data_IF_663659451834
#
_entry.id   IF_663659451834
#
_cell.length_a   1.000
_cell.length_b   1.000
_cell.length_c   1.000
_cell.angle_alpha   90.00
_cell.angle_beta   90.00
_cell.angle_gamma   90.00
#
_symmetry.space_group_name_H-M   'P 1'
#
loop_
_entity.id
_entity.type
_entity.pdbx_description
1 polymer ?
#
# COMPACT_ATOMS: atom_id res chain seq x y z
N UNK A 1 2.60 8.56 20.60
CA UNK A 1 1.98 7.77 19.52
C UNK A 1 2.53 7.23 18.95
N UNK A 2 2.00 6.34 17.88
CA UNK A 2 2.30 5.21 16.61
C UNK A 2 1.85 6.55 15.54
N UNK A 3 3.04 6.55 14.48
CA UNK A 3 2.64 6.76 13.21
C UNK A 3 1.56 5.66 12.65
N UNK A 4 0.85 6.09 11.61
CA UNK A 4 0.21 4.87 11.47
C UNK A 4 -0.94 5.54 10.15
N UNK A 5 -0.68 4.64 8.78
CA UNK A 5 -1.65 5.08 7.58
C UNK A 5 -3.30 4.76 8.17
N UNK A 6 -3.89 5.87 8.27
CA UNK A 6 -5.47 5.71 8.60
C UNK A 6 -6.13 6.10 7.40
N UNK A 7 -5.86 6.42 6.24
CA UNK A 7 -6.72 6.47 4.75
C UNK A 7 -5.71 6.60 3.76
N UNK A 8 -6.04 5.92 2.57
CA UNK A 8 -5.38 6.07 1.25
C UNK A 8 -6.13 6.59 0.22
N UNK A 9 -5.92 7.70 -0.29
CA UNK A 9 -6.50 8.41 -1.44
C UNK A 9 -6.61 7.83 -2.62
N UNK A 10 -7.22 6.75 -3.31
CA UNK A 10 -7.10 6.28 -4.75
C UNK A 10 -7.87 7.03 -5.81
N UNK A 11 -7.59 7.62 -6.94
CA UNK A 11 -8.29 8.18 -7.98
C UNK A 11 -8.68 7.08 -8.95
N UNK A 12 -9.46 5.94 -8.24
CA UNK A 12 -10.18 5.09 -8.83
C UNK A 12 -12.08 5.29 -8.61
N UNK A 13 -12.93 4.96 -9.21
CA UNK A 13 -14.09 4.90 -9.28
C UNK A 13 -14.53 3.93 -8.26
N UNK A 14 -15.68 3.76 -7.16
CA UNK A 14 -16.07 2.81 -6.26
C UNK A 14 -16.35 1.61 -7.45
N UNK A 15 -17.30 2.09 -8.25
CA UNK A 15 -17.97 0.47 -9.14
C UNK A 15 -16.74 -0.20 -9.48
N UNK A 16 -15.37 0.20 -9.81
CA UNK A 16 -14.35 -0.46 -10.55
C UNK A 16 -14.42 -1.60 -9.27
N UNK A 17 -13.67 -0.75 -7.67
CA UNK A 17 -13.26 -1.51 -6.94
C UNK A 17 -14.27 -3.07 -6.09
N UNK A 18 -15.72 -2.18 -6.28
CA UNK A 18 -17.21 -3.19 -6.01
C UNK A 18 -17.14 -4.56 -7.13
N UNK A 19 -16.57 -4.07 -8.18
CA UNK A 19 -16.44 -4.93 -9.01
C UNK A 19 -15.26 -6.13 -8.49
N UNK A 20 -14.51 -5.75 -8.27
CA UNK A 20 -13.22 -6.35 -8.19
C UNK A 20 -13.08 -6.99 -6.79
N UNK A 21 -14.50 -7.21 -6.01
CA UNK A 21 -14.65 -7.83 -5.14
C UNK A 21 -14.71 -7.12 -3.66
N UNK A 22 -14.26 -5.54 -3.81
CA UNK A 22 -14.37 -5.04 -2.40
C UNK A 22 -15.56 -4.88 -1.85
N UNK A 23 -16.01 -4.72 -0.61
CA UNK A 23 -16.82 -3.92 -0.15
C UNK A 23 -16.67 -2.50 0.12
N UNK A 24 -17.45 -1.88 -0.31
CA UNK A 24 -17.31 -0.10 -0.79
C UNK A 24 -18.24 0.27 0.81
N UNK A 25 -18.18 1.25 1.17
CA UNK A 25 -19.49 1.76 1.90
C UNK A 25 -20.01 2.96 1.13
N UNK A 26 -20.97 3.29 1.52
CA UNK A 26 -21.93 4.36 0.82
C UNK A 26 -21.06 5.74 0.59
N UNK A 27 -20.34 6.49 1.63
CA UNK A 27 -19.59 7.09 2.12
C UNK A 27 -18.26 6.95 0.88
N UNK A 28 -18.21 6.12 -0.08
CA UNK A 28 -16.89 5.62 -1.34
C UNK A 28 -15.79 5.00 0.12
N UNK A 29 -15.64 4.20 0.90
CA UNK A 29 -14.47 4.07 1.07
C UNK A 29 -14.81 2.78 1.28
N UNK A 30 -13.99 2.27 1.05
CA UNK A 30 -13.52 0.73 1.34
C UNK A 30 -12.93 0.42 2.81
N UNK A 31 -12.92 -0.54 3.61
CA UNK A 31 -12.75 -0.39 4.76
C UNK A 31 -11.35 -1.67 4.77
N UNK A 32 -10.37 -1.67 4.42
CA UNK A 32 -9.64 -2.88 4.64
C UNK A 32 -8.63 -3.43 6.06
N UNK A 33 -8.72 -3.85 6.95
CA UNK A 33 -7.90 -4.46 8.10
C UNK A 33 -8.21 -2.57 9.02
N UNK A 34 -7.73 -1.84 9.77
CA UNK A 34 -7.59 -0.74 10.28
C UNK A 34 -7.39 0.56 9.26
N UNK A 35 -7.06 -0.04 8.41
CA UNK A 35 -7.00 1.61 6.79
C UNK A 35 -8.12 1.60 5.96
N UNK A 36 -9.08 2.67 5.72
CA UNK A 36 -9.59 3.20 4.81
C UNK A 36 -9.47 3.61 3.49
N UNK A 37 -10.17 2.97 2.57
CA UNK A 37 -9.16 3.36 1.17
C UNK A 37 -10.27 4.08 0.62
N UNK A 38 -10.54 5.82 0.56
CA UNK A 38 -10.79 6.77 -0.25
C UNK A 38 -10.94 6.32 -1.85
N UNK A 39 -12.53 6.57 -2.05
CA UNK A 39 -12.43 5.80 -3.81
C UNK A 39 -12.73 7.55 -4.23
N UNK A 40 -11.74 8.29 -4.82
CA UNK A 40 -11.62 10.14 -5.37
C UNK A 40 -12.36 10.00 -6.58
N UNK A 41 -12.52 9.13 -7.25
CA UNK A 41 -12.76 9.28 -8.62
C UNK A 41 -11.52 9.83 -9.51
N UNK A 42 -11.89 9.49 -10.59
CA UNK A 42 -10.72 9.70 -11.74
C UNK A 42 -10.70 11.12 -12.33
N UNK A 43 -11.51 11.74 -11.98
CA UNK A 43 -11.17 13.50 -11.99
C UNK A 43 -10.09 14.07 -10.92
N UNK A 44 -9.48 13.19 -10.12
CA UNK A 44 -8.73 13.72 -8.84
C UNK A 44 -7.69 12.96 -8.95
N UNK A 45 -7.31 12.31 -10.78
CA UNK A 45 -5.87 11.88 -10.40
C UNK A 45 -5.92 10.21 -11.21
N UNK A 46 -4.42 9.63 -11.23
CA UNK A 46 -4.77 8.26 -11.33
C UNK A 46 -3.94 7.78 -10.21
N UNK A 47 -3.78 6.54 -9.91
CA UNK A 47 -3.14 5.78 -8.68
C UNK A 47 -3.99 6.22 -7.23
N UNK A 48 -2.57 5.97 -6.39
CA UNK A 48 -2.99 6.37 -4.92
C UNK A 48 -2.38 8.15 -5.09
N UNK A 49 -3.29 9.02 -4.91
CA UNK A 49 -3.12 10.76 -4.86
C UNK A 49 -2.62 11.02 -3.67
N UNK A 50 -2.78 10.34 -2.62
CA UNK A 50 -2.14 10.82 -1.16
C UNK A 50 -2.63 9.87 -0.41
N UNK A 51 -2.26 9.89 1.15
CA UNK A 51 -2.83 9.30 2.18
C UNK A 51 -3.21 10.46 3.45
N UNK A 52 -3.83 9.60 4.90
CA UNK A 52 -3.48 10.55 5.90
C UNK A 52 -2.91 9.53 7.20
N UNK A 53 -2.39 10.28 7.94
CA UNK A 53 -1.62 10.09 9.16
C UNK A 53 -2.18 10.10 10.39
N UNK A 54 -2.34 9.04 10.83
CA UNK A 54 -2.76 9.17 12.67
C UNK A 54 -1.15 9.65 13.21
N UNK A 55 -0.85 10.25 14.51
CA UNK A 55 0.22 10.15 15.11
C UNK A 55 1.06 11.23 14.05
N UNK A 56 0.96 11.91 13.59
CA UNK A 56 2.14 12.68 13.39
C UNK A 56 2.44 14.17 14.49
N UNK A 57 3.69 14.06 14.44
CA UNK A 57 4.34 14.75 15.26
C UNK A 57 3.80 16.80 15.08
N UNK A 58 3.63 17.47 16.59
CA UNK A 58 2.82 19.15 15.95
C UNK A 58 4.15 19.59 15.05
N UNK A 59 3.40 20.61 14.27
CA UNK A 59 3.81 21.09 12.92
C UNK A 59 4.33 20.63 11.92
N UNK A 60 3.96 19.07 11.61
CA UNK A 60 4.23 18.56 10.36
C UNK A 60 2.81 19.10 9.35
N UNK A 61 4.13 19.36 7.90
CA UNK A 61 3.71 19.96 6.88
C UNK A 61 2.29 18.64 6.46
N UNK A 62 1.73 19.58 5.06
CA UNK A 62 0.90 18.52 4.24
C UNK A 62 1.48 17.56 3.09
N UNK A 63 2.65 17.52 3.81
CA UNK A 63 3.13 16.44 2.61
C UNK A 63 4.42 15.66 3.02
N UNK A 64 4.78 14.55 2.42
CA UNK A 64 6.07 13.25 2.92
C UNK A 64 6.96 13.32 1.22
N UNK A 65 8.09 13.99 1.29
CA UNK A 65 8.52 13.96 0.10
C UNK A 65 7.70 14.52 -1.06
N UNK A 66 6.61 15.21 -1.08
CA UNK A 66 5.85 15.34 -2.53
C UNK A 66 4.57 14.58 -2.68
N UNK A 67 4.45 13.83 -1.18
CA UNK A 67 3.40 13.11 -1.52
C UNK A 67 2.15 13.92 -0.35
N UNK A 68 0.81 14.04 -1.46
CA UNK A 68 -0.25 14.62 -0.16
C UNK A 68 -0.49 13.89 1.14
N UNK A 69 -0.22 14.65 2.11
CA UNK A 69 -0.07 14.10 3.85
C UNK A 69 -1.38 14.98 4.50
N UNK A 70 -2.28 14.05 4.30
CA UNK A 70 -3.48 14.98 5.37
C UNK A 70 -2.99 14.11 6.78
N UNK A 71 -3.27 15.10 8.20
CA UNK A 71 -3.36 14.83 9.29
C UNK A 71 -4.89 14.14 9.69
N UNK A 72 -4.68 12.84 10.27
CA UNK A 72 -5.82 12.43 10.99
C UNK A 72 -6.06 11.94 12.36
N UNK A 73 -7.44 12.35 12.78
CA UNK A 73 -7.46 12.13 13.99
C UNK A 73 -8.70 11.17 14.28
N UNK A 74 -8.61 10.58 13.23
CA UNK A 74 -9.73 9.45 13.23
C UNK A 74 -9.26 7.76 13.70
N UNK A 75 -10.30 7.52 14.74
CA UNK A 75 -10.18 6.03 14.98
C UNK A 75 -9.43 5.02 13.77
N UNK A 76 -9.44 3.71 14.21
CA UNK A 76 -8.81 2.79 13.22
C UNK A 76 -10.30 2.35 12.47
N UNK A 77 -10.69 1.92 11.09
CA UNK A 77 -11.84 1.81 10.75
C UNK A 77 -12.45 0.39 11.27
N UNK A 78 -13.67 -0.12 11.10
CA UNK A 78 -13.91 -1.19 11.73
C UNK A 78 -13.51 -2.09 10.38
N UNK A 79 -12.90 -3.01 10.04
CA UNK A 79 -12.59 -4.29 8.71
C UNK A 79 -14.12 -4.43 8.27
N UNK A 80 -14.13 -3.95 7.04
CA UNK A 80 -15.11 -5.21 6.10
C UNK A 80 -14.57 -6.32 5.73
N UNK A 81 -16.09 -7.11 5.69
CA UNK A 81 -15.68 -8.60 4.66
C UNK A 81 -15.61 -8.08 3.25
N UNK A 82 -14.48 -8.68 2.49
CA UNK A 82 -14.68 -8.32 1.03
C UNK A 82 -14.50 -9.72 0.19
N UNK A 83 -15.80 -10.14 -0.63
CA UNK A 83 -16.09 -11.01 -1.38
C UNK A 83 -14.57 -11.80 -2.37
N UNK A 84 -13.56 -10.91 -2.69
CA UNK A 84 -12.14 -11.23 -2.88
C UNK A 84 -11.11 -11.86 -2.05
N UNK A 85 -11.70 -12.06 -0.16
CA UNK A 85 -11.05 -12.86 0.42
C UNK A 85 -9.55 -11.70 1.07
N UNK A 86 -9.58 -10.60 0.86
CA UNK A 86 -8.69 -9.23 1.60
C UNK A 86 -9.16 -9.39 2.92
N UNK A 87 -8.26 -9.41 3.42
CA UNK A 87 -8.50 -9.01 5.38
C UNK A 87 -7.81 -7.34 5.43
N UNK A 88 -6.28 -7.45 5.10
CA UNK A 88 -5.69 -6.36 5.94
C UNK A 88 -5.10 -5.88 4.44
N UNK A 89 -3.91 -4.70 5.08
CA UNK A 89 -2.87 -4.30 3.95
C UNK A 89 -1.64 -4.80 4.99
N UNK A 90 -0.69 -5.59 3.68
CA UNK A 90 0.44 -5.88 4.02
C UNK A 90 1.52 -4.75 3.99
N UNK A 91 1.71 -4.08 3.24
CA UNK A 91 2.28 -2.99 2.42
C UNK A 91 1.70 -1.95 1.84
N UNK A 92 2.70 -1.26 1.36
CA UNK A 92 2.65 0.11 0.51
C UNK A 92 3.42 0.23 -0.13
N UNK A 93 3.66 0.17 -1.50
CA UNK A 93 5.09 0.71 -1.83
C UNK A 93 4.88 2.11 -2.01
N UNK A 94 6.30 2.76 -1.74
CA UNK A 94 6.39 4.20 -2.39
C UNK A 94 7.84 4.25 -3.39
N UNK A 95 7.50 4.58 -4.45
CA UNK A 95 8.53 4.80 -4.95
C UNK A 95 9.27 6.18 -5.18
N UNK A 96 10.86 6.35 -4.98
CA UNK A 96 11.74 7.26 -4.96
C UNK A 96 12.59 7.90 -5.55
N UNK A 97 12.66 8.95 -6.12
CA UNK A 97 13.91 9.15 -7.42
C UNK A 97 14.49 9.76 -6.19
N UNK A 98 14.80 9.69 -4.81
CA UNK A 98 15.77 10.15 -4.39
C UNK A 98 15.52 10.08 -2.96
N UNK A 99 16.42 8.95 -2.45
CA UNK A 99 16.33 7.70 -1.22
C UNK A 99 16.55 8.50 0.06
N UNK A 100 17.64 9.04 -0.65
CA UNK A 100 18.14 10.29 1.24
C UNK A 100 17.43 11.43 1.62
N UNK A 101 16.35 11.84 0.29
CA UNK A 101 15.63 12.69 0.71
C UNK A 101 14.27 12.03 1.00
N UNK A 102 13.73 11.34 1.24
CA UNK A 102 12.92 10.53 1.34
C UNK A 102 12.87 9.75 2.49
N UNK A 103 14.06 9.36 3.10
CA UNK A 103 14.33 8.60 4.19
C UNK A 103 14.60 10.24 5.21
N UNK A 104 14.94 11.29 4.77
CA UNK A 104 15.14 11.85 5.77
C UNK A 104 13.49 12.74 6.08
N UNK A 105 12.80 12.55 4.77
CA UNK A 105 11.55 13.10 5.07
C UNK A 105 10.70 12.46 5.84
N UNK A 106 10.58 11.36 6.23
CA UNK A 106 9.97 10.20 7.05
C UNK A 106 10.55 10.33 8.17
N UNK A 107 12.33 10.66 8.33
CA UNK A 107 13.05 10.54 9.88
C UNK A 107 12.02 12.21 10.53
N UNK A 108 11.83 13.22 9.86
CA UNK A 108 11.16 14.09 10.17
C UNK A 108 10.02 14.00 11.17
N UNK A 109 9.59 12.84 10.60
CA UNK A 109 8.20 12.20 10.83
C UNK A 109 8.27 11.33 12.40
N UNK A 110 9.68 11.39 13.07
CA UNK A 110 10.58 10.17 13.76
C UNK A 110 10.29 8.54 13.32
N UNK A 111 10.58 8.68 12.01
CA UNK A 111 9.95 7.43 11.61
C UNK A 111 11.78 7.04 11.08
N UNK A 112 12.09 5.48 12.12
CA UNK A 112 12.95 5.09 11.55
C UNK A 112 13.22 3.42 10.50
N UNK A 113 14.02 3.17 9.59
CA UNK A 113 13.65 2.13 9.10
C UNK A 113 14.07 0.96 9.68
N UNK A 114 13.61 0.32 9.87
CA UNK A 114 13.48 -1.68 10.12
C UNK A 114 14.45 -2.91 9.32
N UNK A 115 14.42 -2.21 8.27
CA UNK A 115 15.43 -2.68 7.21
C UNK A 115 15.46 -2.35 6.14
N UNK A 116 16.13 -2.62 5.72
CA UNK A 116 16.89 -2.35 4.37
C UNK A 116 17.50 -3.62 3.51
N UNK A 117 17.40 -3.50 1.97
CA UNK A 117 17.60 -4.58 1.34
C UNK A 117 18.00 -4.51 -0.07
N UNK A 118 19.57 -4.33 -0.62
CA UNK A 118 19.57 -4.12 -2.03
C UNK A 118 19.27 -5.67 -3.07
N UNK A 119 17.99 -5.36 -3.91
CA UNK A 119 18.09 -6.13 -4.65
C UNK A 119 18.00 -5.40 -6.51
N UNK A 120 17.21 -6.38 -7.38
CA UNK A 120 16.93 -5.46 -8.80
C UNK A 120 15.58 -5.73 -8.63
N UNK A 121 14.98 -4.68 -10.11
CA UNK A 121 14.08 -4.46 -10.61
C UNK A 121 14.13 -4.58 -12.00
N UNK A 122 13.77 -5.67 -12.87
CA UNK A 122 14.37 -6.40 -13.96
C UNK A 122 16.14 -6.16 -13.66
N UNK A 123 16.70 -5.82 -14.77
CA UNK A 123 18.35 -5.48 -14.23
C UNK A 123 18.55 -4.49 -13.79
N UNK A 124 17.50 -3.34 -12.86
CA UNK A 124 17.95 -2.39 -12.24
C UNK A 124 18.79 -2.34 -10.86
N UNK A 125 19.43 -1.84 -10.40
CA UNK A 125 19.77 -2.27 -8.91
C UNK A 125 18.83 -0.96 -8.35
N UNK A 126 18.34 -1.33 -6.60
CA UNK A 126 17.02 -0.87 -6.01
C UNK A 126 17.52 -1.22 -4.95
N UNK A 127 17.12 -0.37 -4.00
CA UNK A 127 17.73 -0.45 -2.31
C UNK A 127 15.69 -0.44 -2.40
N UNK A 128 15.45 -1.35 -1.07
CA UNK A 128 13.96 -1.43 -0.65
C UNK A 128 14.13 -0.91 0.78
N UNK A 129 14.00 -0.16 1.62
CA UNK A 129 13.63 0.41 3.00
C UNK A 129 12.19 0.61 3.70
N UNK A 130 12.34 -0.14 4.57
CA UNK A 130 11.35 -0.88 5.52
C UNK A 130 10.91 0.09 6.69
N UNK A 131 9.26 0.89 6.63
CA UNK A 131 9.20 1.45 8.23
C UNK A 131 7.73 0.55 8.17
N UNK A 132 7.55 0.82 9.62
CA UNK A 132 6.26 0.20 9.95
C UNK A 132 5.26 0.88 10.41
N UNK A 133 4.28 1.30 9.68
CA UNK A 133 3.09 2.62 9.88
C UNK A 133 1.83 1.33 10.53
N UNK A 134 1.49 1.71 12.15
CA UNK A 134 0.58 0.42 12.91
C UNK A 134 0.79 -0.76 12.20
N UNK A 135 -0.65 -1.15 11.79
CA UNK A 135 -0.49 -2.82 10.89
C UNK A 135 0.12 -2.54 9.86
N UNK A 136 0.42 -1.55 8.84
CA UNK A 136 0.75 -1.26 7.82
C UNK A 136 2.54 -1.29 7.39
N UNK A 137 2.74 -1.46 6.59
CA UNK A 137 4.59 -1.16 6.43
C UNK A 137 4.26 -0.84 4.75
N UNK A 138 5.18 0.34 4.84
CA UNK A 138 5.38 1.62 3.82
C UNK A 138 6.81 1.28 3.40
N UNK A 139 6.95 0.62 2.16
CA UNK A 139 8.54 0.21 1.10
C UNK A 139 8.66 1.22 0.55
N UNK A 140 9.58 1.74 0.69
CA UNK A 140 10.36 2.66 0.38
C UNK A 140 11.29 2.01 -1.10
N UNK A 141 11.16 2.63 -1.87
CA UNK A 141 12.03 1.34 -3.09
C UNK A 141 13.04 2.98 -3.88
N UNK A 142 14.23 2.81 -4.41
CA UNK A 142 14.74 3.63 -5.10
C UNK A 142 15.63 3.28 -5.69
N UNK A 143 16.29 4.04 -6.68
CA UNK A 143 18.09 3.92 -6.79
C UNK A 143 18.77 3.79 -5.80
N UNK A 144 19.81 2.60 -5.69
CA UNK A 144 20.97 3.22 -4.34
C UNK A 144 21.77 4.03 -4.84
N UNK A 145 22.01 4.76 -6.20
CA UNK A 145 23.22 4.64 -6.83
C UNK A 145 23.03 6.18 -7.44
N UNK A 146 21.72 6.96 -7.20
CA UNK A 146 21.21 7.58 -8.06
C UNK A 146 20.40 8.64 -7.47
N UNK A 147 20.45 9.72 -7.55
CA UNK A 147 19.10 10.30 -7.25
C UNK A 147 18.67 11.48 -8.55
N UNK A 148 17.41 11.88 -8.65
CA UNK A 148 16.62 11.96 -9.78
C UNK A 148 15.50 13.06 -9.08
N UNK A 149 14.87 14.08 -10.22
CA UNK A 149 14.07 15.64 -10.01
C UNK A 149 12.78 14.99 -9.77
N UNK A 150 11.73 15.19 -8.93
CA UNK A 150 10.43 15.24 -8.87
C UNK A 150 9.85 14.60 -7.31
N UNK A 151 8.81 14.34 -6.83
CA UNK A 151 8.39 14.22 -5.78
C UNK A 151 8.19 12.34 -5.53
N UNK A 152 8.27 12.04 -4.64
CA UNK A 152 7.66 10.33 -4.29
C UNK A 152 6.60 10.29 -4.71
N UNK A 153 6.29 9.02 -4.87
CA UNK A 153 4.62 8.37 -5.46
C UNK A 153 4.57 7.14 -4.70
N UNK A 154 3.11 7.12 -3.96
CA UNK A 154 2.79 5.74 -3.49
C UNK A 154 2.51 5.24 -5.15
N UNK A 155 2.81 3.38 -5.27
CA UNK A 155 2.50 2.98 -6.67
C UNK A 155 1.91 1.89 -6.11
N UNK A 156 1.65 0.87 -5.23
CA UNK A 156 0.84 -0.16 -5.09
C UNK A 156 0.67 -0.22 -3.78
N UNK A 157 -0.23 -1.30 -3.77
CA UNK A 157 -0.69 -2.08 -2.55
C UNK A 157 -0.69 -3.26 -2.59
N UNK A 158 -0.04 -4.01 -1.62
CA UNK A 158 0.05 -5.61 -1.23
C UNK A 158 -0.85 -5.78 -0.39
N UNK A 159 -2.44 -6.86 -0.15
CA UNK A 159 -3.17 -7.27 0.85
C UNK A 159 -3.10 -8.66 1.22
N UNK A 160 -2.99 -8.66 2.42
CA UNK A 160 -3.65 -10.23 2.76
C UNK A 160 -5.02 -10.66 3.01
N UNK A 161 -4.67 -11.94 2.18
CA UNK A 161 -6.39 -12.72 1.55
C UNK A 161 -6.02 -13.64 3.12
N UNK A 162 -7.98 -14.02 2.77
CA UNK A 162 -7.97 -15.05 4.04
C UNK A 162 -7.29 -16.49 3.56
N UNK A 163 -7.59 -17.13 2.38
CA UNK A 163 -6.75 -18.04 1.57
C UNK A 163 -6.54 -17.52 0.52
N UNK A 164 -5.29 -17.57 0.17
CA UNK A 164 -5.00 -17.16 -1.26
C UNK A 164 -5.29 -17.92 -2.77
N UNK A 165 -5.59 -19.28 -2.42
CA UNK A 165 -6.11 -19.89 -3.43
C UNK A 165 -7.27 -19.71 -3.70
N UNK A 166 -8.60 -19.51 -2.51
CA UNK A 166 -9.49 -18.71 -2.97
C UNK A 166 -9.43 -17.89 -3.51
N UNK A 167 -9.11 -16.73 -2.95
CA UNK A 167 -8.81 -15.29 -3.74
C UNK A 167 -8.16 -15.72 -5.37
N UNK A 168 -7.44 -16.66 -5.45
CA UNK A 168 -6.42 -16.57 -6.99
C UNK A 168 -7.84 -17.54 -7.88
N UNK A 169 -8.55 -18.73 -7.25
CA UNK A 169 -10.34 -19.03 -7.98
C UNK A 169 -11.27 -17.45 -8.13
N UNK A 170 -11.51 -17.17 -7.21
CA UNK A 170 -12.24 -15.55 -7.35
C UNK A 170 -11.82 -15.13 -8.44
N UNK A 171 -10.11 -14.49 -8.53
CA UNK A 171 -9.96 -13.76 -9.63
C UNK A 171 -9.90 -14.51 -11.22
N UNK A 172 -9.69 -15.86 -10.96
CA UNK A 172 -9.35 -16.45 -12.09
C UNK A 172 -7.94 -16.53 -12.71
N UNK A 173 -8.08 -16.15 -14.19
CA UNK A 173 -7.08 -15.40 -15.02
C UNK A 173 -6.59 -14.67 -14.73
N UNK A 174 -7.09 -13.33 -14.25
CA UNK A 174 -6.41 -12.25 -13.84
C UNK A 174 -5.20 -11.91 -12.72
N UNK A 175 -5.02 -13.73 -12.25
CA UNK A 175 -4.08 -13.78 -11.40
C UNK A 175 -2.89 -14.00 -12.24
N UNK A 176 -1.15 -13.76 -11.78
CA UNK A 176 -0.25 -14.71 -11.83
C UNK A 176 -0.56 -16.24 -10.98
N UNK A 177 0.59 -16.89 -11.55
CA UNK A 177 0.56 -18.03 -10.56
C UNK A 177 0.99 -17.52 -9.57
N UNK A 178 0.48 -18.38 -8.16
CA UNK A 178 0.74 -18.24 -6.93
C UNK A 178 2.03 -18.91 -6.82
N UNK A 179 3.28 -18.21 -5.87
CA UNK A 179 4.30 -18.49 -5.70
C UNK A 179 4.83 -18.36 -4.51
N UNK A 180 5.75 -18.86 -4.06
CA UNK A 180 6.36 -18.25 -2.72
C UNK A 180 7.04 -17.12 -2.41
N UNK A 181 6.14 -16.70 -1.18
CA UNK A 181 6.85 -14.90 -1.17
C UNK A 181 8.63 -15.18 -0.62
N UNK A 182 9.04 -14.16 -0.90
CA UNK A 182 10.11 -13.45 -0.14
C UNK A 182 10.17 -14.14 1.44
N UNK A 183 9.21 -13.90 2.10
CA UNK A 183 8.82 -13.89 3.43
C UNK A 183 8.55 -15.61 3.87
N UNK A 184 9.04 -16.44 4.62
CA UNK A 184 9.46 -17.71 4.54
C UNK A 184 7.47 -17.65 5.20
N UNK A 185 7.55 -19.13 4.49
CA UNK A 185 5.76 -19.89 5.14
C UNK A 185 4.90 -18.49 3.99
N UNK A 186 5.14 -17.80 3.67
CA UNK A 186 3.84 -17.00 2.48
C UNK A 186 3.85 -17.40 1.08
N UNK A 187 2.64 -17.09 0.75
CA UNK A 187 2.66 -17.06 -1.20
C UNK A 187 2.31 -15.53 -1.06
N UNK A 188 2.32 -15.66 -2.45
CA UNK A 188 2.29 -14.35 -3.04
C UNK A 188 1.47 -14.64 -4.78
N UNK A 189 0.55 -13.83 -5.20
CA UNK A 189 0.02 -13.95 -6.13
C UNK A 189 -0.11 -11.99 -6.99
N UNK A 190 0.40 -12.05 -7.90
CA UNK A 190 0.35 -10.46 -8.34
C UNK A 190 -0.96 -10.19 -9.57
N UNK A 191 -1.75 -9.27 -9.20
CA UNK A 191 -3.16 -9.56 -9.86
C UNK A 191 -2.80 -8.48 -10.93
N UNK A 192 -3.26 -8.96 -12.28
CA UNK A 192 -3.85 -7.89 -13.57
C UNK A 192 -5.06 -6.87 -13.12
N UNK A 193 -4.38 -6.02 -12.52
CA UNK A 193 -5.32 -4.90 -11.91
C UNK A 193 -6.13 -3.88 -12.99
N UNK A 194 -5.42 -3.82 -14.02
CA UNK A 194 -6.11 -3.30 -15.01
C UNK A 194 -6.93 -4.09 -16.00
N UNK A 195 -7.11 -4.88 -16.02
CA UNK A 195 -8.32 -5.65 -16.17
C UNK A 195 -9.14 -5.95 -15.17
N UNK A 196 -9.32 -5.35 -14.53
CA UNK A 196 -10.59 -5.13 -13.28
C UNK A 196 -10.58 -3.38 -12.69
N UNK A 197 -9.67 -2.16 -14.08
CA UNK A 197 -10.23 -1.22 -14.19
C UNK A 197 -9.85 -0.35 -12.98
N UNK A 198 -8.93 -1.25 -12.22
CA UNK A 198 -7.84 -0.73 -10.48
C UNK A 198 -7.06 0.05 -11.37
N UNK A 199 -6.46 1.11 -11.27
CA UNK A 199 -4.84 2.16 -11.06
C UNK A 199 -4.46 1.43 -10.31
N UNK A 200 -4.32 0.68 -9.15
CA UNK A 200 -3.63 0.47 -8.08
C UNK A 200 -2.70 -0.65 -8.23
N UNK A 201 -1.45 -0.57 -8.33
CA UNK A 201 -0.74 -2.13 -8.57
C UNK A 201 -1.36 -2.75 -7.43
N UNK A 202 -1.57 -4.23 -7.88
CA UNK A 202 -1.96 -4.82 -6.93
C UNK A 202 -1.29 -6.16 -6.59
N UNK A 203 -0.75 -6.92 -5.33
CA UNK A 203 -0.51 -8.11 -5.27
C UNK A 203 -1.65 -8.69 -3.92
N UNK A 204 -1.70 -9.59 -3.65
CA UNK A 204 -2.17 -10.75 -2.81
C UNK A 204 -1.05 -11.67 -2.36
N UNK A 205 -1.15 -11.66 -0.67
CA UNK A 205 -0.27 -12.47 0.07
C UNK A 205 -0.82 -13.08 1.01
N UNK A 206 -0.74 -14.65 1.35
CA UNK A 206 -0.87 -15.46 2.09
C UNK A 206 -1.54 -14.44 3.61
N UNK A 207 -1.81 -14.91 4.54
CA UNK A 207 -1.39 -14.78 5.84
C UNK A 207 -0.67 -15.07 6.18
N UNK A 208 0.01 -14.63 7.65
CA UNK A 208 1.78 -15.04 8.34
C UNK A 208 0.89 -15.93 9.15
N UNK A 209 1.72 -17.43 8.69
CA UNK A 209 1.24 -18.46 9.81
C UNK A 209 2.10 -18.08 11.34
N UNK A 210 1.18 -18.62 11.93
CA UNK A 210 1.48 -18.74 13.46
C UNK A 210 2.91 -18.42 14.12
N UNK A 211 3.59 -17.86 14.74
CA UNK A 211 4.68 -18.13 15.34
C UNK A 211 4.51 -19.25 16.31
N UNK A 212 5.35 -19.98 15.87
CA UNK A 212 6.00 -21.84 16.56
C UNK A 212 6.36 -21.13 18.31
#
# INVERSE_FOLDING_TARGET
MTLRIDTLVVADPPSAWAEAGFTVGDDAICRIGGVGVELAGRDRGFGIVGWSLGGLPPGAGDGVDGIPTGRSDTAASSPAVHRNGVTAIDHVVLMSPDLDRTVSALGDLGMQPRRERDATLGDRPIRQIFYRFGETVVEVVGSPATSGPGPSTLWGITYVVADIEESARFFGDRTAPIKAAVQPGRSITTLRHQELGLSVRTALMSARPPRA
#
